data_IF_878679734307
#
_entry.id   IF_878679734307
#
_cell.length_a   1.000
_cell.length_b   1.000
_cell.length_c   1.000
_cell.angle_alpha   90.00
_cell.angle_beta   90.00
_cell.angle_gamma   90.00
#
_symmetry.space_group_name_H-M   'P 1'
#
loop_
_entity.id
_entity.type
_entity.pdbx_description
1 polymer ?
#
# COMPACT_ATOMS: atom_id res chain seq x y z
N UNK A 1 25.04 2.07 3.26
CA UNK A 1 25.73 3.57 3.24
C UNK A 1 25.73 4.27 4.01
N UNK A 2 27.33 4.37 4.14
CA UNK A 2 27.66 4.89 5.52
C UNK A 2 28.54 6.62 4.73
N UNK A 3 27.36 7.56 4.16
CA UNK A 3 27.70 8.53 3.95
C UNK A 3 27.09 9.82 4.49
N UNK A 4 28.14 10.45 4.96
CA UNK A 4 28.06 11.33 6.48
C UNK A 4 26.94 12.30 5.97
N UNK A 5 26.78 12.68 4.85
CA UNK A 5 25.38 13.38 4.06
C UNK A 5 24.42 12.51 4.36
N UNK A 6 23.61 11.65 4.48
CA UNK A 6 22.37 10.61 4.28
C UNK A 6 22.58 11.08 6.02
N UNK A 7 23.29 10.21 6.60
CA UNK A 7 23.16 10.23 8.44
C UNK A 7 23.03 12.10 8.92
N UNK A 8 23.02 13.25 8.45
CA UNK A 8 22.92 14.46 8.56
C UNK A 8 21.52 14.87 8.25
N UNK A 9 21.59 14.67 7.57
CA UNK A 9 19.58 14.54 6.40
C UNK A 9 18.56 13.66 7.31
N UNK A 10 19.27 12.45 7.85
CA UNK A 10 18.46 11.71 8.94
C UNK A 10 18.52 12.22 10.39
N UNK A 11 18.92 12.86 11.01
CA UNK A 11 19.12 13.28 12.21
C UNK A 11 17.85 14.89 12.28
N UNK A 12 18.50 15.42 11.14
CA UNK A 12 17.84 16.89 11.19
C UNK A 12 16.06 16.03 10.74
N UNK A 13 15.97 15.07 10.64
CA UNK A 13 14.53 14.53 9.92
C UNK A 13 13.83 14.14 11.47
N UNK A 14 14.76 13.52 12.15
CA UNK A 14 14.25 12.80 13.19
C UNK A 14 14.17 14.39 14.48
N UNK A 15 14.71 14.81 14.98
CA UNK A 15 14.35 16.14 15.11
C UNK A 15 13.26 17.18 15.00
N UNK A 16 13.21 17.27 13.96
CA UNK A 16 11.93 17.69 13.39
C UNK A 16 10.66 16.88 13.62
N UNK A 17 10.53 15.81 13.60
CA UNK A 17 9.66 14.83 13.84
C UNK A 17 8.95 15.03 15.34
N UNK A 18 10.13 15.46 16.21
CA UNK A 18 10.30 15.32 17.42
C UNK A 18 9.54 16.64 18.02
N UNK A 19 10.01 17.60 17.51
CA UNK A 19 9.22 19.20 17.46
C UNK A 19 7.74 19.02 16.70
N UNK A 20 7.78 18.83 15.55
CA UNK A 20 5.77 18.55 14.84
C UNK A 20 5.03 17.89 16.67
N UNK A 21 5.33 16.75 16.80
CA UNK A 21 4.91 16.24 17.64
C UNK A 21 4.31 16.14 19.08
N UNK A 22 5.27 17.17 19.53
CA UNK A 22 4.72 17.94 20.91
C UNK A 22 3.45 18.48 20.38
N UNK A 23 3.06 19.03 19.37
CA UNK A 23 2.20 20.19 19.30
C UNK A 23 0.53 19.96 19.43
N UNK A 24 0.33 18.86 19.29
CA UNK A 24 -1.39 18.49 18.89
C UNK A 24 -2.26 18.50 20.46
N UNK A 25 -2.64 20.07 20.43
CA UNK A 25 -3.84 19.72 20.85
C UNK A 25 -4.93 19.18 20.09
N UNK A 26 -5.81 18.54 21.08
CA UNK A 26 -7.55 17.89 20.24
C UNK A 26 -7.99 19.55 19.98
N UNK A 27 -7.69 19.98 18.95
CA UNK A 27 -8.29 20.77 17.97
C UNK A 27 -9.50 20.29 16.90
N UNK A 28 -10.18 21.32 16.41
CA UNK A 28 -11.42 20.69 15.06
C UNK A 28 -10.43 19.69 14.33
N UNK A 29 -11.37 18.75 14.04
CA UNK A 29 -10.85 17.61 13.61
C UNK A 29 -10.88 18.23 11.70
N UNK A 30 -11.24 19.17 11.01
CA UNK A 30 -10.83 20.01 10.46
C UNK A 30 -10.31 21.04 9.59
N UNK A 31 -9.58 21.35 11.11
CA UNK A 31 -8.30 22.31 11.24
C UNK A 31 -7.21 22.49 9.93
N UNK A 32 -7.42 23.42 9.13
CA UNK A 32 -6.33 23.25 8.38
C UNK A 32 -4.64 23.24 8.59
N UNK A 33 -4.74 23.97 9.86
CA UNK A 33 -3.66 24.39 10.85
C UNK A 33 -3.13 23.19 10.95
N UNK A 34 -3.88 22.20 12.27
CA UNK A 34 -3.28 20.94 11.82
C UNK A 34 -3.19 19.98 11.24
N UNK A 35 -4.25 20.20 10.04
CA UNK A 35 -3.75 19.36 8.91
C UNK A 35 -2.50 19.46 7.80
N UNK A 36 -2.26 20.56 8.20
CA UNK A 36 -0.78 20.89 7.77
C UNK A 36 0.28 20.57 8.49
N UNK A 37 0.58 20.38 9.51
CA UNK A 37 1.33 19.91 10.36
C UNK A 37 1.43 18.42 10.36
N UNK A 38 0.01 17.70 10.03
CA UNK A 38 -0.05 16.45 10.07
C UNK A 38 0.71 15.90 8.39
N UNK A 39 0.47 16.52 7.50
CA UNK A 39 1.13 16.56 6.40
C UNK A 39 2.97 16.71 6.02
N UNK A 40 3.10 17.30 6.98
CA UNK A 40 4.34 18.18 6.94
C UNK A 40 5.41 16.57 8.02
N UNK A 41 4.48 15.73 8.86
CA UNK A 41 4.63 15.22 10.14
C UNK A 41 4.52 13.59 9.35
N UNK A 42 4.21 13.59 8.31
CA UNK A 42 3.48 12.41 7.70
C UNK A 42 4.85 11.98 6.52
N UNK A 43 4.91 13.31 5.85
CA UNK A 43 6.35 13.49 4.72
C UNK A 43 7.45 12.67 5.59
N UNK A 44 7.90 13.67 6.80
CA UNK A 44 8.87 13.28 7.45
C UNK A 44 8.78 11.68 7.50
N UNK A 45 8.20 11.21 8.45
CA UNK A 45 8.23 10.09 8.91
C UNK A 45 8.64 8.81 7.54
N UNK A 46 7.34 9.25 6.29
CA UNK A 46 7.47 8.71 5.47
C UNK A 46 8.97 8.73 4.59
N UNK A 47 9.79 9.49 4.63
CA UNK A 47 11.06 10.15 4.77
C UNK A 47 11.97 9.00 5.81
N UNK A 48 11.71 9.38 6.79
CA UNK A 48 12.92 8.48 7.93
C UNK A 48 12.78 7.23 7.18
N UNK A 49 11.46 6.34 7.49
CA UNK A 49 11.22 5.42 6.91
C UNK A 49 12.25 4.61 5.75
N UNK A 50 12.06 5.98 4.70
CA UNK A 50 12.56 5.24 3.64
C UNK A 50 14.34 5.11 3.65
N UNK A 51 14.74 5.70 4.28
CA UNK A 51 16.34 5.30 4.41
C UNK A 51 16.55 4.11 5.50
N UNK A 52 16.00 4.22 6.70
CA UNK A 52 16.11 3.10 7.73
C UNK A 52 15.75 1.76 6.90
N UNK A 53 14.35 1.37 6.11
CA UNK A 53 14.11 0.30 5.93
C UNK A 53 14.49 -0.01 4.45
N UNK A 54 13.92 1.15 3.68
CA UNK A 54 13.55 0.58 2.09
C UNK A 54 15.31 0.70 1.40
N UNK A 55 16.43 1.47 1.86
CA UNK A 55 17.76 1.79 1.03
C UNK A 55 19.22 0.74 2.00
N UNK A 56 18.03 -0.49 3.03
CA UNK A 56 19.19 -1.14 3.29
C UNK A 56 19.91 -2.14 2.36
N UNK A 57 19.01 -2.60 1.45
CA UNK A 57 19.16 -3.01 0.03
C UNK A 57 19.19 -2.21 -0.93
N UNK A 58 20.02 -1.25 -1.44
CA UNK A 58 20.34 -0.08 -2.25
C UNK A 58 20.17 -0.62 -3.78
N UNK A 59 19.01 -1.63 -3.94
CA UNK A 59 18.41 -2.39 -5.11
C UNK A 59 18.08 -0.95 -6.42
N UNK A 60 17.70 -1.24 -7.92
CA UNK A 60 17.40 -0.45 -8.62
C UNK A 60 15.79 -0.19 -8.14
N UNK A 61 14.77 -1.43 -7.63
CA UNK A 61 13.31 -0.95 -7.64
C UNK A 61 13.32 -0.19 -6.21
N UNK A 62 14.37 -0.51 -5.10
CA UNK A 62 14.25 0.05 -3.82
C UNK A 62 14.20 1.81 -4.04
N UNK A 63 15.15 2.29 -4.80
CA UNK A 63 15.87 3.56 -5.70
C UNK A 63 14.75 4.23 -6.09
N UNK A 64 14.58 3.35 -7.41
CA UNK A 64 12.96 4.30 -8.12
C UNK A 64 12.14 4.34 -6.93
N UNK A 65 11.40 3.70 -6.64
CA UNK A 65 10.06 3.70 -5.50
C UNK A 65 10.72 4.82 -4.40
N UNK A 66 11.41 4.86 -3.80
CA UNK A 66 12.32 5.79 -2.76
C UNK A 66 12.25 7.06 -3.88
N UNK A 67 12.97 7.13 -4.99
CA UNK A 67 13.06 8.72 -5.31
C UNK A 67 11.48 9.13 -6.14
N UNK A 68 10.77 8.65 -6.58
CA UNK A 68 9.20 8.65 -6.44
C UNK A 68 8.49 9.21 -5.28
N UNK A 69 8.42 8.19 -4.55
CA UNK A 69 8.07 8.82 -3.03
C UNK A 69 8.46 9.97 -2.44
N UNK A 70 9.56 10.29 -2.43
CA UNK A 70 10.53 12.13 -2.38
C UNK A 70 9.92 13.14 -3.34
N UNK A 71 9.71 12.51 -4.54
CA UNK A 71 9.24 13.18 -5.46
C UNK A 71 8.00 14.22 -5.38
N UNK A 72 7.01 12.79 -4.98
CA UNK A 72 5.35 12.99 -5.01
C UNK A 72 5.43 13.63 -3.11
N UNK A 73 5.82 13.41 -2.14
CA UNK A 73 6.02 14.24 -0.80
C UNK A 73 6.54 15.62 -1.34
N UNK A 74 7.57 15.91 -1.76
CA UNK A 74 8.00 17.03 -2.59
C UNK A 74 7.13 17.67 -3.14
N UNK A 75 5.96 17.54 -4.00
CA UNK A 75 4.80 18.10 -4.49
C UNK A 75 4.02 18.56 -3.31
N UNK A 76 3.66 17.54 -2.15
CA UNK A 76 2.74 17.99 -1.37
C UNK A 76 3.35 19.23 -0.48
N UNK A 77 4.30 19.39 0.10
CA UNK A 77 4.99 19.94 0.84
C UNK A 77 5.09 21.90 0.21
N UNK A 78 5.45 21.51 -1.25
CA UNK A 78 5.59 22.52 -1.81
C UNK A 78 3.98 23.15 -2.10
N UNK A 79 2.75 22.08 -2.77
CA UNK A 79 1.56 22.59 -2.88
C UNK A 79 1.00 23.45 -1.18
N UNK A 80 1.05 22.74 -0.45
CA UNK A 80 0.58 22.98 0.85
C UNK A 80 1.44 24.85 1.50
N UNK A 81 3.25 24.33 0.88
CA UNK A 81 3.91 25.89 1.73
C UNK A 81 2.90 27.31 0.67
N UNK A 82 2.92 27.02 -0.51
CA UNK A 82 1.87 28.13 -1.76
C UNK A 82 0.63 28.41 -1.58
N UNK A 83 -0.27 27.22 -0.89
CA UNK A 83 -1.39 27.32 -0.38
C UNK A 83 -1.94 26.78 1.09
N UNK A 84 -2.25 27.05 1.89
CA UNK A 84 -2.34 25.88 3.08
C UNK A 84 -3.56 25.54 2.83
N UNK A 85 -4.45 25.61 2.05
CA UNK A 85 -6.01 24.69 2.07
C UNK A 85 -5.49 23.20 1.30
N UNK A 86 -4.42 23.32 0.64
CA UNK A 86 -4.05 22.00 0.37
C UNK A 86 -3.70 21.15 1.34
N UNK A 87 -3.87 21.40 2.44
CA UNK A 87 -3.89 20.61 3.73
C UNK A 87 -5.07 19.87 4.19
N UNK A 88 -6.08 20.54 3.86
CA UNK A 88 -7.59 19.66 3.45
C UNK A 88 -7.32 18.92 2.45
N UNK A 89 -7.26 19.00 1.31
CA UNK A 89 -7.02 18.10 -0.01
C UNK A 89 -6.34 17.09 0.60
N UNK A 90 -5.60 17.05 1.65
CA UNK A 90 -4.24 16.28 1.49
C UNK A 90 -4.73 15.30 2.42
N UNK A 91 -5.75 15.39 3.20
CA UNK A 91 -6.57 14.93 3.51
C UNK A 91 -8.01 14.24 3.33
N UNK A 92 -8.79 15.16 2.16
CA UNK A 92 -9.38 14.40 1.04
C UNK A 92 -8.96 13.40 0.38
N UNK A 93 -7.85 13.66 -0.63
CA UNK A 93 -7.27 12.69 -0.89
C UNK A 93 -7.16 10.90 -0.07
N UNK A 94 -6.93 11.00 1.60
CA UNK A 94 -6.50 10.16 2.01
C UNK A 94 -7.82 9.55 2.21
N UNK A 95 -8.95 10.04 2.17
CA UNK A 95 -10.09 9.99 2.63
C UNK A 95 -10.80 8.90 1.56
N UNK A 96 -10.09 9.55 0.73
CA UNK A 96 -10.78 9.06 -1.03
C UNK A 96 -9.91 7.80 -1.43
N UNK A 97 -8.67 7.83 -1.66
CA UNK A 97 -7.88 6.66 -1.24
C UNK A 97 -8.02 5.21 -0.20
N UNK A 98 -8.55 5.51 1.34
CA UNK A 98 -8.81 4.88 1.78
C UNK A 98 -10.45 4.09 1.37
N UNK A 99 -11.20 4.91 1.17
CA UNK A 99 -12.48 4.67 0.96
C UNK A 99 -12.42 3.45 -0.61
N UNK A 100 -11.48 3.91 -1.33
CA UNK A 100 -11.23 3.21 -2.76
C UNK A 100 -10.52 1.61 -2.60
N UNK A 101 -9.54 2.01 -1.07
CA UNK A 101 -8.99 0.76 -1.03
C UNK A 101 -9.61 -0.87 0.17
N UNK A 102 -10.42 0.35 0.69
CA UNK A 102 -11.44 -0.72 1.61
C UNK A 102 -12.75 -1.19 0.26
N UNK A 103 -13.08 -0.74 -0.36
CA UNK A 103 -14.10 -0.91 -1.40
C UNK A 103 -13.17 -2.59 -1.93
N UNK A 104 -12.34 -2.12 -2.64
CA UNK A 104 -11.24 -2.84 -3.37
C UNK A 104 -11.15 -4.50 -2.38
N UNK A 105 -10.96 -4.13 -0.94
CA UNK A 105 -10.36 -4.86 -0.18
C UNK A 105 -11.80 -6.01 0.41
N UNK A 106 -13.15 -5.45 0.50
CA UNK A 106 -13.98 -6.12 0.69
C UNK A 106 -14.51 -7.00 -0.65
N UNK A 107 -14.16 -6.60 -2.09
CA UNK A 107 -14.25 -7.67 -2.97
C UNK A 107 -13.44 -8.87 -3.33
N UNK A 108 -12.10 -8.41 -2.26
CA UNK A 108 -11.07 -9.39 -2.44
C UNK A 108 -11.31 -10.42 -1.18
N UNK A 109 -12.69 -10.24 -0.61
CA UNK A 109 -12.71 -10.85 0.96
C UNK A 109 -13.83 -11.52 0.29
N UNK A 110 -14.42 -11.47 -0.82
CA UNK A 110 -15.94 -11.79 -1.09
C UNK A 110 -14.94 -13.24 -2.08
N UNK A 111 -14.23 -12.78 -2.96
CA UNK A 111 -13.74 -13.85 -3.82
C UNK A 111 -12.99 -14.95 -3.12
N UNK A 112 -12.21 -14.13 -1.94
CA UNK A 112 -11.46 -15.14 -1.07
C UNK A 112 -12.60 -16.13 -0.16
N UNK A 113 -13.63 -15.72 0.08
CA UNK A 113 -14.68 -16.63 0.83
C UNK A 113 -15.53 -17.72 -0.20
N UNK A 114 -15.60 -16.85 -1.10
CA UNK A 114 -15.95 -17.88 -2.44
C UNK A 114 -15.20 -18.95 -2.42
N UNK A 115 -13.70 -18.45 -2.75
CA UNK A 115 -12.54 -19.99 -2.68
C UNK A 115 -12.44 -20.42 -2.10
N UNK A 116 -12.80 -20.00 -0.67
CA UNK A 116 -12.67 -21.33 0.38
C UNK A 116 -13.63 -22.20 0.38
N UNK A 117 -14.81 -22.02 0.43
CA UNK A 117 -16.16 -22.65 -0.12
C UNK A 117 -16.13 -23.60 -1.04
N UNK A 118 -15.48 -23.47 -2.31
CA UNK A 118 -15.17 -24.23 -3.19
C UNK A 118 -13.58 -25.51 -2.94
N UNK A 119 -13.16 -24.85 -2.19
CA UNK A 119 -12.20 -25.54 -1.47
C UNK A 119 -12.89 -26.82 -0.22
N UNK A 120 -13.78 -26.42 0.48
CA UNK A 120 -14.35 -26.56 1.50
C UNK A 120 -15.40 -28.06 1.03
N UNK A 121 -15.96 -27.83 -0.25
CA UNK A 121 -16.66 -28.22 -0.61
C UNK A 121 -15.91 -29.95 -1.62
N UNK A 122 -14.76 -29.25 -2.07
CA UNK A 122 -13.80 -30.71 -2.95
C UNK A 122 -13.76 -31.37 -1.64
N UNK A 123 -13.17 -30.57 -0.47
CA UNK A 123 -12.66 -31.95 0.57
C UNK A 123 -13.79 -32.71 1.18
N UNK A 124 -14.72 -31.80 1.01
CA UNK A 124 -15.67 -32.96 1.51
C UNK A 124 -16.04 -33.94 0.55
N UNK A 125 -15.97 -33.91 -0.72
CA UNK A 125 -16.10 -34.96 -2.19
C UNK A 125 -14.98 -35.91 -1.99
N UNK A 126 -13.28 -35.40 -1.56
CA UNK A 126 -12.65 -36.12 -1.08
C UNK A 126 -13.11 -36.97 -0.20
N UNK A 127 -13.09 -36.85 1.02
CA UNK A 127 -13.50 -37.57 2.47
C UNK A 127 -14.71 -38.83 1.99
N UNK A 128 -15.44 -38.11 1.48
CA UNK A 128 -16.52 -39.09 1.01
C UNK A 128 -16.28 -40.28 0.48
N UNK A 129 -15.30 -39.97 -0.99
CA UNK A 129 -14.43 -40.90 -1.75
C UNK A 129 -13.72 -41.93 -1.17
N UNK A 130 -12.83 -41.26 0.34
CA UNK A 130 -11.99 -41.79 0.64
C UNK A 130 -13.00 -42.86 1.32
N UNK A 131 -13.82 -42.77 2.21
CA UNK A 131 -14.44 -43.66 3.07
C UNK A 131 -15.29 -44.66 2.32
N UNK A 132 -15.72 -44.50 0.96
CA UNK A 132 -16.21 -45.20 0.35
C UNK A 132 -15.17 -46.07 -0.31
N UNK A 133 -14.10 -45.74 -0.65
CA UNK A 133 -12.85 -46.68 -0.89
C UNK A 133 -12.60 -47.72 -0.15
N UNK A 134 -12.19 -47.25 1.27
CA UNK A 134 -11.93 -47.87 2.32
C UNK A 134 -13.09 -48.66 2.81
N UNK A 135 -14.28 -48.74 2.44
CA UNK A 135 -15.30 -49.47 3.25
C UNK A 135 -14.97 -50.43 2.17
N UNK A 136 -15.27 -49.78 0.97
CA UNK A 136 -15.07 -50.70 -0.26
C UNK A 136 -13.63 -52.13 -0.29
N UNK A 137 -13.02 -51.68 0.15
CA UNK A 137 -11.61 -52.80 0.48
C UNK A 137 -11.37 -53.03 1.95
N UNK A 138 -11.82 -52.79 3.20
CA UNK A 138 -12.05 -52.89 4.65
C UNK A 138 -11.27 -54.73 4.42
N UNK A 139 -11.40 -55.08 4.10
CA UNK A 139 -11.19 -56.83 4.00
C UNK A 139 -9.75 -57.27 3.85
N UNK A 140 -9.09 -56.42 2.44
CA UNK A 140 -8.09 -56.44 1.78
C UNK A 140 -6.63 -55.44 2.04
N UNK A 141 -6.77 -54.66 2.97
CA UNK A 141 -5.63 -53.64 3.05
C UNK A 141 -5.95 -53.48 4.70
N UNK A 142 -4.40 -53.60 4.99
CA UNK A 142 -3.61 -53.56 6.30
C UNK A 142 -3.88 -52.01 7.02
N UNK A 143 -3.85 -52.10 7.95
CA UNK A 143 -4.03 -50.60 8.69
C UNK A 143 -2.80 -49.73 8.24
N UNK A 144 -1.50 -50.45 7.91
CA UNK A 144 -0.51 -49.12 7.12
C UNK A 144 -0.66 -49.08 5.95
N UNK A 145 -1.48 -49.48 4.85
CA UNK A 145 -1.68 -49.00 3.65
C UNK A 145 -3.25 -48.23 3.56
N UNK A 146 -4.09 -48.48 5.09
CA UNK A 146 -4.96 -47.76 5.22
C UNK A 146 -4.52 -45.94 5.45
N UNK A 147 -3.35 -46.18 6.64
CA UNK A 147 -2.93 -44.97 6.77
C UNK A 147 -2.10 -44.10 5.56
N UNK A 148 -1.78 -44.83 4.69
CA UNK A 148 -0.52 -44.40 3.69
C UNK A 148 -1.76 -43.98 2.57
N UNK A 149 -2.54 -44.47 2.06
CA UNK A 149 -4.23 -43.86 1.38
C UNK A 149 -4.19 -42.74 1.96
N UNK A 150 -4.88 -42.70 2.89
CA UNK A 150 -5.88 -41.10 3.48
C UNK A 150 -4.27 -40.32 3.58
N UNK A 151 -3.41 -40.47 3.61
CA UNK A 151 -2.23 -39.55 4.21
C UNK A 151 -1.60 -39.06 2.68
N UNK A 152 -1.39 -39.75 2.04
CA UNK A 152 -1.44 -39.77 0.40
C UNK A 152 -2.60 -38.98 -0.60
N UNK A 153 -3.88 -39.06 0.42
CA UNK A 153 -5.17 -38.33 -0.27
C UNK A 153 -5.10 -37.22 -0.43
N UNK A 154 -4.64 -36.58 1.53
CA UNK A 154 -4.56 -35.19 1.71
C UNK A 154 -3.48 -34.55 1.40
N UNK A 155 -1.83 -35.08 0.91
CA UNK A 155 -0.58 -34.53 0.44
C UNK A 155 -1.06 -34.41 -1.17
N UNK A 156 -2.06 -35.01 -1.45
CA UNK A 156 -2.30 -34.56 -3.30
C UNK A 156 -3.16 -33.47 -3.11
N UNK A 157 -4.26 -33.44 -2.76
CA UNK A 157 -5.43 -32.20 -2.17
C UNK A 157 -4.46 -31.27 -2.20
N UNK A 158 -3.41 -31.46 -1.02
CA UNK A 158 -2.88 -29.80 -0.82
C UNK A 158 -1.90 -29.12 -2.24
N UNK A 159 -1.51 -30.38 -2.98
CA UNK A 159 -0.95 -30.18 -4.17
C UNK A 159 -1.68 -29.56 -5.65
N UNK A 160 -2.87 -29.69 -5.14
CA UNK A 160 -3.80 -29.35 -6.19
C UNK A 160 -4.07 -27.96 -6.31
N UNK A 161 -4.54 -28.09 -5.00
CA UNK A 161 -5.19 -26.42 -4.52
C UNK A 161 -3.84 -25.46 -4.48
N UNK A 162 -2.56 -25.89 -5.14
CA UNK A 162 -1.30 -25.38 -4.44
C UNK A 162 -1.13 -23.63 -4.12
N UNK A 163 -0.89 -23.63 -3.31
CA UNK A 163 -1.45 -21.86 -2.75
C UNK A 163 -0.67 -20.84 -3.41
N UNK A 164 0.06 -21.30 -4.57
CA UNK A 164 0.61 -19.86 -5.95
C UNK A 164 -0.24 -19.47 -6.40
N UNK A 165 -1.77 -20.37 -6.60
CA UNK A 165 -2.77 -19.32 -7.72
C UNK A 165 -3.68 -18.83 -6.94
N UNK A 166 -4.25 -18.69 -5.56
CA UNK A 166 -5.26 -18.71 -4.80
C UNK A 166 -5.32 -17.01 -4.37
N UNK A 167 -4.54 -16.55 -4.19
CA UNK A 167 -3.97 -15.19 -3.45
C UNK A 167 -4.75 -14.79 -2.33
N UNK A 168 -4.92 -16.46 -1.71
CA UNK A 168 -5.26 -16.26 -0.27
C UNK A 168 -4.34 -16.12 0.74
N UNK A 169 -5.26 -14.92 2.13
CA UNK A 169 -4.39 -14.50 2.83
C UNK A 169 -4.71 -15.48 4.23
N UNK A 170 -6.48 -16.16 3.77
CA UNK A 170 -6.26 -17.12 5.10
C UNK A 170 -6.62 -18.30 4.88
N UNK A 171 -5.89 -19.06 3.91
CA UNK A 171 -5.71 -20.21 3.30
C UNK A 171 -5.14 -21.29 4.74
N UNK A 172 -3.92 -21.01 4.56
CA UNK A 172 -2.97 -21.47 6.17
C UNK A 172 -3.83 -21.88 6.92
N UNK A 173 -4.48 -21.11 7.82
CA UNK A 173 -5.47 -20.60 8.86
C UNK A 173 -6.71 -22.15 8.29
N UNK A 174 -7.34 -21.41 7.47
CA UNK A 174 -8.56 -22.51 6.84
C UNK A 174 -8.49 -24.03 7.23
N UNK A 175 -6.88 -24.04 6.17
CA UNK A 175 -6.77 -25.24 7.00
C UNK A 175 -6.92 -26.36 7.76
N UNK A 176 -6.12 -25.49 8.90
CA UNK A 176 -6.48 -25.88 10.61
C UNK A 176 -7.91 -25.96 11.13
N UNK A 177 -8.60 -24.26 10.77
CA UNK A 177 -9.85 -24.30 11.38
C UNK A 177 -11.41 -24.85 10.70
N UNK A 178 -10.44 -25.40 9.40
CA UNK A 178 -11.90 -25.38 8.63
C UNK A 178 -12.23 -24.26 7.82
N UNK A 179 -12.24 -24.66 6.22
CA UNK A 179 -12.63 -23.64 5.01
C UNK A 179 -14.14 -23.15 5.45
N UNK A 180 -14.69 -23.68 5.67
CA UNK A 180 -16.31 -23.09 5.62
C UNK A 180 -16.17 -22.42 6.73
N UNK A 181 -15.65 -22.42 7.75
CA UNK A 181 -15.84 -21.91 9.11
C UNK A 181 -15.20 -20.35 9.00
N UNK A 182 -13.93 -20.63 8.57
CA UNK A 182 -13.40 -19.58 8.05
C UNK A 182 -13.87 -18.22 6.69
N UNK A 183 -14.23 -19.23 5.77
CA UNK A 183 -15.50 -18.16 5.02
C UNK A 183 -17.02 -17.74 5.72
N UNK A 184 -17.22 -18.65 6.39
CA UNK A 184 -18.12 -18.04 7.34
C UNK A 184 -17.81 -16.80 8.44
N UNK A 185 -16.83 -16.85 8.85
CA UNK A 185 -15.88 -15.70 9.64
C UNK A 185 -15.85 -14.70 9.13
N UNK A 186 -15.15 -14.66 7.77
CA UNK A 186 -15.20 -13.54 6.88
C UNK A 186 -16.24 -13.05 6.28
N UNK A 187 -17.18 -13.34 5.34
CA UNK A 187 -18.68 -12.74 5.38
C UNK A 187 -19.65 -12.23 6.70
N UNK A 188 -19.04 -12.52 7.84
CA UNK A 188 -20.10 -12.48 9.27
C UNK A 188 -19.56 -11.57 10.14
N UNK A 189 -18.36 -11.59 10.14
CA UNK A 189 -17.70 -11.00 10.36
C UNK A 189 -16.71 -9.99 9.88
N UNK A 190 -15.85 -9.96 9.22
CA UNK A 190 -14.76 -8.94 8.26
C UNK A 190 -15.21 -8.38 6.92
N UNK A 191 -16.04 -8.67 6.63
CA UNK A 191 -16.56 -8.06 5.27
C UNK A 191 -17.54 -6.89 5.93
N UNK A 192 -18.77 -6.83 7.05
CA UNK A 192 -19.05 -6.30 8.00
C UNK A 192 -18.44 -5.07 8.03
N UNK A 193 -17.29 -5.43 9.02
CA UNK A 193 -16.34 -4.86 9.65
C UNK A 193 -15.62 -3.59 8.30
N UNK A 194 -15.72 -4.31 7.22
CA UNK A 194 -14.92 -2.90 6.64
C UNK A 194 -15.99 -2.15 5.82
N UNK A 195 -17.02 -2.97 5.56
CA UNK A 195 -18.07 -1.81 5.33
C UNK A 195 -18.74 -1.22 6.15
N UNK A 196 -18.97 -1.15 7.31
CA UNK A 196 -18.89 -0.04 8.36
C UNK A 196 -17.74 1.18 8.48
N UNK A 197 -16.52 0.69 7.72
CA UNK A 197 -15.04 1.40 7.81
C UNK A 197 -15.14 2.39 6.67
N UNK A 198 -15.73 1.49 5.37
CA UNK A 198 -16.12 2.54 4.35
C UNK A 198 -16.94 3.75 4.61
N UNK A 199 -18.33 3.12 5.28
CA UNK A 199 -19.35 4.01 5.61
C UNK A 199 -19.08 5.40 6.61
N UNK A 200 -18.07 5.39 7.36
CA UNK A 200 -17.34 5.68 8.39
C UNK A 200 -16.89 7.11 7.60
N UNK A 201 -15.87 6.50 6.76
CA UNK A 201 -15.05 7.26 5.89
C UNK A 201 -16.25 8.31 4.66
N UNK A 202 -17.07 7.43 4.16
CA UNK A 202 -18.00 8.35 3.25
C UNK A 202 -18.92 9.43 4.08
N UNK A 203 -19.20 9.18 5.06
CA UNK A 203 -19.59 10.45 6.15
C UNK A 203 -18.82 11.58 6.67
N UNK A 204 -17.52 10.96 6.97
CA UNK A 204 -16.50 12.06 7.37
C UNK A 204 -16.33 12.73 5.95
N UNK A 205 -16.14 12.07 4.71
CA UNK A 205 -15.83 12.50 3.35
C UNK A 205 -16.84 13.81 3.50
N UNK A 206 -18.26 13.43 3.51
CA UNK A 206 -19.61 14.37 3.26
C UNK A 206 -19.09 15.28 4.12
N UNK A 207 -18.70 15.30 5.46
CA UNK A 207 -18.75 16.26 6.59
C UNK A 207 -17.87 17.31 5.89
N UNK A 208 -16.57 16.74 5.67
CA UNK A 208 -15.36 17.81 5.20
C UNK A 208 -15.64 18.67 3.94
N UNK A 209 -16.48 18.10 2.92
CA UNK A 209 -16.90 18.94 2.02
C UNK A 209 -18.12 19.67 2.48
N UNK A 210 -18.92 19.54 3.30
CA UNK A 210 -19.75 20.59 3.60
C UNK A 210 -18.99 21.85 4.34
N UNK A 211 -17.78 21.72 4.70
CA UNK A 211 -17.05 22.64 5.81
C UNK A 211 -16.48 23.75 4.79
N UNK A 212 -15.92 22.74 3.47
CA UNK A 212 -15.05 23.97 2.56
C UNK A 212 -15.80 24.75 2.18
N UNK A 213 -15.13 25.72 2.09
CA UNK A 213 -15.41 27.34 1.49
C UNK A 213 -15.19 27.05 -0.24
N UNK A 214 -16.17 28.01 -0.77
CA UNK A 214 -16.12 28.34 -2.14
C UNK A 214 -14.23 27.97 -3.04
N UNK A 215 -13.66 28.38 -2.43
CA UNK A 215 -12.14 28.81 -3.00
C UNK A 215 -11.66 27.48 -2.76
N UNK A 216 -11.81 26.69 -0.98
CA UNK A 216 -11.16 25.56 -0.91
C UNK A 216 -11.56 24.12 -2.07
N UNK A 217 -13.56 24.34 -2.33
CA UNK A 217 -13.70 23.63 -3.19
C UNK A 217 -13.20 23.39 -4.72
N UNK A 218 -12.80 24.53 -4.86
CA UNK A 218 -11.86 24.96 -6.34
C UNK A 218 -11.26 23.91 -6.51
N UNK A 219 -10.09 23.87 -5.29
CA UNK A 219 -8.93 23.37 -5.23
C UNK A 219 -9.51 21.60 -5.04
N UNK A 220 -10.49 21.12 -4.75
CA UNK A 220 -11.09 19.88 -4.91
C UNK A 220 -10.73 18.79 -6.27
N UNK A 221 -9.88 18.10 -6.15
CA UNK A 221 -10.22 17.37 -7.92
C UNK A 221 -11.20 17.33 -8.60
N UNK A 222 -12.13 17.42 -9.48
CA UNK A 222 -13.33 17.61 -10.03
C UNK A 222 -13.74 15.90 -10.16
N UNK A 223 -14.57 15.34 -9.93
CA UNK A 223 -15.15 13.52 -9.87
C UNK A 223 -14.30 13.36 -11.55
N UNK A 224 -14.36 13.71 -12.37
CA UNK A 224 -13.46 13.62 -13.93
C UNK A 224 -12.25 13.32 -13.97
N UNK A 225 -11.30 14.52 -13.26
CA UNK A 225 -10.02 14.40 -12.92
C UNK A 225 -9.23 13.70 -11.49
N UNK A 226 -9.09 12.73 -11.19
CA UNK A 226 -8.41 11.84 -10.04
C UNK A 226 -7.26 12.99 -9.71
N UNK A 227 -6.61 13.06 -8.83
CA UNK A 227 -5.23 13.20 -8.20
C UNK A 227 -4.11 13.44 -9.06
N UNK A 228 -3.79 13.88 -10.11
CA UNK A 228 -3.28 14.29 -11.53
C UNK A 228 -1.55 14.47 -11.15
N UNK A 229 -0.40 13.49 -10.54
CA UNK A 229 0.97 14.22 -10.50
C UNK A 229 1.50 14.86 -11.77
N UNK A 230 1.55 14.69 -12.48
CA UNK A 230 1.77 15.49 -13.96
C UNK A 230 1.30 16.91 -14.17
N UNK A 231 -0.54 17.40 -13.39
CA UNK A 231 -0.35 18.87 -13.33
C UNK A 231 -0.67 19.23 -11.70
N UNK A 232 -0.34 18.27 -11.19
CA UNK A 232 0.92 18.67 -9.18
C UNK A 232 1.89 19.00 -9.84
N UNK A 233 3.10 18.66 -10.70
CA UNK A 233 4.22 18.69 -11.03
C UNK A 233 4.33 20.21 -11.88
N UNK A 234 3.32 20.32 -12.47
CA UNK A 234 3.02 21.84 -13.18
C UNK A 234 3.03 23.09 -12.52
N UNK A 235 2.41 22.80 -11.84
CA UNK A 235 1.50 23.81 -10.69
C UNK A 235 2.62 24.37 -9.44
N UNK A 236 3.72 23.23 -9.31
CA UNK A 236 5.15 23.14 -8.51
C UNK A 236 6.06 23.28 -9.13
N UNK A 237 5.97 23.64 -10.60
CA UNK A 237 7.38 24.14 -11.13
C UNK A 237 8.22 22.63 -11.22
N UNK A 238 7.52 21.27 -11.02
CA UNK A 238 8.62 20.30 -11.15
C UNK A 238 8.24 19.37 -12.61
N UNK A 239 7.48 19.65 -13.58
CA UNK A 239 7.32 18.93 -14.57
C UNK A 239 8.42 18.13 -15.27
N UNK A 240 10.00 18.88 -15.04
CA UNK A 240 11.27 18.18 -15.54
C UNK A 240 11.13 16.91 -14.43
N UNK A 241 11.51 17.22 -13.26
CA UNK A 241 11.49 15.72 -12.38
C UNK A 241 10.39 14.50 -13.16
N UNK A 242 9.46 15.35 -12.94
CA UNK A 242 8.08 14.41 -13.09
C UNK A 242 8.32 13.63 -14.25
N UNK A 243 8.38 14.15 -15.44
CA UNK A 243 8.84 13.33 -16.78
C UNK A 243 10.10 12.28 -16.45
N UNK A 244 11.09 12.54 -15.96
CA UNK A 244 12.03 11.79 -15.65
C UNK A 244 11.88 10.72 -14.83
N UNK A 245 11.56 11.03 -13.58
CA UNK A 245 11.33 9.74 -12.91
C UNK A 245 10.31 8.83 -13.16
N UNK A 246 8.79 9.43 -13.70
CA UNK A 246 8.02 8.42 -13.87
C UNK A 246 7.93 7.70 -15.44
N UNK A 247 9.48 7.65 -16.53
CA UNK A 247 9.51 7.17 -17.40
C UNK A 247 10.62 6.27 -16.82
N UNK A 248 11.76 6.35 -16.16
CA UNK A 248 12.46 5.30 -15.43
C UNK A 248 11.36 4.37 -14.57
N UNK A 249 10.97 4.90 -13.68
CA UNK A 249 9.62 4.11 -13.18
C UNK A 249 9.05 3.05 -13.81
N UNK A 250 8.10 3.81 -15.49
CA UNK A 250 7.83 2.90 -15.91
C UNK A 250 8.43 2.22 -17.04
N UNK A 251 9.32 2.39 -17.27
CA UNK A 251 10.31 1.27 -17.67
C UNK A 251 10.45 0.15 -17.01
N UNK A 252 11.07 0.42 -16.15
CA UNK A 252 11.95 -0.80 -14.89
C UNK A 252 10.62 -1.50 -13.92
N UNK A 253 9.27 -0.87 -13.72
CA UNK A 253 8.40 -1.32 -12.75
C UNK A 253 7.39 -2.01 -13.53
N UNK A 254 7.30 -1.83 -14.88
CA UNK A 254 5.97 -2.19 -15.81
C UNK A 254 6.66 -3.38 -16.72
N UNK A 255 5.94 -4.19 -16.96
CA UNK A 255 6.34 -5.34 -18.14
C UNK A 255 5.76 -4.76 -19.37
N UNK A 256 6.39 -3.60 -20.11
CA UNK A 256 5.89 -3.17 -21.14
C UNK A 256 6.95 -3.95 -22.44
N UNK A 257 6.22 -4.00 -23.88
CA UNK A 257 7.00 -4.58 -24.24
C UNK A 257 8.56 -4.45 -24.88
N UNK A 258 8.55 -2.83 -24.61
CA UNK A 258 9.82 -2.11 -25.03
C UNK A 258 10.64 -2.86 -23.38
N UNK A 259 10.57 -2.56 -22.38
CA UNK A 259 11.25 -3.27 -21.24
C UNK A 259 11.68 -4.67 -21.30
N UNK A 260 10.61 -5.36 -21.81
CA UNK A 260 10.78 -7.08 -21.93
C UNK A 260 11.90 -7.12 -23.07
N UNK A 261 12.22 -6.35 -23.89
CA UNK A 261 13.20 -6.43 -25.30
C UNK A 261 14.09 -6.11 -25.24
N UNK A 262 14.61 -4.82 -24.41
CA UNK A 262 15.81 -4.63 -24.02
C UNK A 262 16.14 -5.15 -22.60
N UNK A 263 17.77 -4.86 -22.79
CA UNK A 263 18.49 -5.83 -21.79
C UNK A 263 19.10 -5.14 -20.68
N UNK A 264 18.25 -3.61 -20.61
CA UNK A 264 18.14 -2.73 -19.11
C UNK A 264 16.92 -3.54 -18.58
N UNK A 265 18.22 -4.27 -17.89
CA UNK A 265 17.15 -4.92 -16.35
C UNK A 265 17.13 -3.94 -15.10
N UNK A 266 17.83 -4.05 -14.99
CA UNK A 266 18.20 -2.75 -13.83
C UNK A 266 19.05 -1.18 -14.14
N UNK A 267 19.08 -0.30 -12.81
CA UNK A 267 19.69 0.70 -13.55
C UNK A 267 21.22 0.52 -13.39
N UNK A 268 21.81 1.24 -14.58
CA UNK A 268 23.40 1.27 -14.75
C UNK A 268 23.77 1.84 -13.34
N UNK A 269 24.71 1.87 -12.98
CA UNK A 269 25.79 2.38 -11.86
C UNK A 269 25.50 3.74 -11.54
N UNK A 270 26.23 4.43 -12.71
CA UNK A 270 26.03 5.96 -12.63
C UNK A 270 24.43 6.33 -12.51
N UNK A 271 23.41 5.70 -12.88
CA UNK A 271 22.26 6.09 -12.69
C UNK A 271 21.90 5.57 -11.10
N UNK A 272 21.86 4.56 -10.64
CA UNK A 272 22.27 4.33 -9.34
C UNK A 272 23.10 5.68 -8.52
N UNK A 273 24.00 6.23 -8.87
CA UNK A 273 24.43 6.83 -8.18
C UNK A 273 23.75 8.46 -8.48
N UNK A 274 23.03 8.62 -9.51
CA UNK A 274 22.64 10.10 -9.63
C UNK A 274 21.18 9.71 -8.64
N UNK A 275 20.65 8.54 -8.58
CA UNK A 275 19.45 8.34 -7.49
C UNK A 275 19.63 8.43 -6.23
N UNK A 276 20.91 7.76 -5.50
CA UNK A 276 21.05 8.40 -4.40
C UNK A 276 21.44 9.71 -4.54
N UNK A 277 21.96 10.49 -5.08
CA UNK A 277 22.28 11.80 -4.35
C UNK A 277 21.21 12.73 -4.95
N UNK A 278 20.18 12.00 -5.69
CA UNK A 278 18.87 12.76 -5.72
C UNK A 278 17.88 12.53 -4.39
N UNK A 279 17.68 11.47 -3.87
CA UNK A 279 17.33 10.50 -2.64
C UNK A 279 18.04 11.87 -1.39
N UNK A 280 19.49 11.66 -1.75
CA UNK A 280 19.96 12.91 -0.17
C UNK A 280 19.25 14.32 -0.55
N UNK A 281 19.71 14.01 -1.87
CA UNK A 281 18.72 16.14 -2.28
C UNK A 281 17.78 16.39 -1.86
N UNK A 282 16.45 15.37 -1.97
CA UNK A 282 15.34 15.53 -1.60
C UNK A 282 14.98 15.63 -0.27
N UNK A 283 15.62 14.62 0.37
CA UNK A 283 15.32 14.53 2.02
C UNK A 283 15.76 16.24 2.50
N UNK A 284 16.64 16.39 2.34
CA UNK A 284 17.69 17.90 2.57
C UNK A 284 16.65 19.37 1.98
N UNK A 285 15.92 19.09 1.24
CA UNK A 285 14.70 19.63 0.20
C UNK A 285 14.12 19.74 1.24
N UNK A 286 12.89 18.82 1.46
CA UNK A 286 11.68 18.54 2.57
C UNK A 286 12.39 18.92 3.83
N UNK A 287 13.54 18.72 4.86
CA UNK A 287 13.50 19.30 6.07
C UNK A 287 13.57 20.83 5.52
N UNK A 288 13.71 21.80 4.81
CA UNK A 288 14.49 23.00 4.71
C UNK A 288 12.93 23.83 4.39
N UNK A 289 11.75 22.86 3.15
CA UNK A 289 10.64 23.35 3.12
C UNK A 289 9.85 23.22 4.39
N UNK A 290 10.08 22.43 5.01
CA UNK A 290 9.45 22.30 6.34
C UNK A 290 9.70 23.02 7.82
N UNK A 291 11.01 23.17 7.91
CA UNK A 291 11.73 24.20 8.55
C UNK A 291 11.87 25.63 8.45
N UNK A 292 11.16 25.80 7.03
CA UNK A 292 10.99 27.12 7.02
C UNK A 292 9.71 28.02 7.06
N UNK A 293 8.74 27.49 7.71
CA UNK A 293 7.53 28.24 7.42
C UNK A 293 7.54 29.85 8.04
N UNK A 294 7.78 30.04 6.71
CA UNK A 294 7.74 32.10 6.81
C UNK A 294 8.06 32.42 5.40
N UNK A 295 7.39 32.57 4.56
CA UNK A 295 6.57 34.04 4.09
C UNK A 295 5.22 33.62 4.23
#
# INVERSE_FOLDING_TARGET
>A
MNDLGFLQSLEKIKALIGLLSLSTKRGDKFSRDDWLKKVNLDCLMKAKNIVESELDVCNSMSLLASSRHLFEMSIWVKLVNKNSDYALIYYLEGLNNNIQHYKKYVEQLQIESEFLLDIDEKQSELIVQQREYLLKNSDSMTDKERSNYVSNSIKNFDTQFSLDNAFSLYFDNARVQGFKRTSDHIIDNEIPRFLAKVAELELEKVELLNKLSSEQRDLVPSNKNRWRWDLKASETGMTKEYKFIYSYTSKLLHATPMSISTDQQDLMQQESDMFIRYINYKMNQLVDMIYTPGI
#
